data_IF_048115614718
#
_entry.id   IF_048115614718
#
_cell.length_a   1.000
_cell.length_b   1.000
_cell.length_c   1.000
_cell.angle_alpha   90.00
_cell.angle_beta   90.00
_cell.angle_gamma   90.00
#
_symmetry.space_group_name_H-M   'P 1'
#
loop_
_entity.id
_entity.type
_entity.pdbx_description
1 polymer ?
#
# COMPACT_ATOMS: atom_id res chain seq x y z
N UNK A 1 -15.94 -17.37 -38.20
CA UNK A 1 -15.32 -16.21 -38.42
C UNK A 1 -15.99 -15.82 -37.31
N UNK A 2 -16.03 -15.54 -36.17
CA UNK A 2 -16.51 -14.34 -35.57
C UNK A 2 -15.71 -13.91 -34.58
N UNK A 3 -15.04 -12.78 -34.88
CA UNK A 3 -13.87 -11.59 -33.68
C UNK A 3 -15.10 -11.37 -32.78
N UNK A 4 -13.96 -11.95 -31.74
CA UNK A 4 -14.19 -11.34 -30.59
C UNK A 4 -13.41 -9.90 -30.51
N UNK A 5 -14.28 -8.75 -30.28
CA UNK A 5 -13.90 -7.63 -30.38
C UNK A 5 -13.63 -7.17 -28.96
N UNK A 6 -12.26 -7.17 -28.68
CA UNK A 6 -11.63 -6.88 -27.12
C UNK A 6 -12.17 -5.03 -27.08
N UNK A 7 -13.53 -5.12 -26.08
CA UNK A 7 -14.02 -3.67 -25.47
C UNK A 7 -13.29 -3.79 -24.40
N UNK A 8 -11.93 -3.02 -24.36
CA UNK A 8 -11.02 -2.44 -23.46
C UNK A 8 -11.93 -1.41 -22.98
N UNK A 9 -12.27 -1.12 -21.96
CA UNK A 9 -12.97 -0.17 -21.56
C UNK A 9 -11.97 1.36 -21.71
N UNK A 10 -12.80 1.85 -22.85
CA UNK A 10 -12.13 3.03 -23.06
C UNK A 10 -13.19 4.04 -22.16
N UNK A 11 -11.97 3.78 -21.03
CA UNK A 11 -12.68 5.25 -20.12
C UNK A 11 -12.18 6.76 -20.67
N UNK A 12 -12.97 7.99 -20.29
CA UNK A 12 -12.32 8.86 -20.43
C UNK A 12 -10.85 9.31 -19.70
N UNK A 13 -9.79 9.34 -20.76
CA UNK A 13 -8.29 9.54 -19.81
C UNK A 13 -8.06 10.30 -19.00
N UNK A 14 -8.91 11.78 -19.06
CA UNK A 14 -9.17 12.53 -17.87
C UNK A 14 -9.61 11.60 -16.42
N UNK A 15 -10.81 10.95 -16.58
CA UNK A 15 -11.41 10.37 -15.32
C UNK A 15 -10.12 9.07 -14.94
N UNK A 16 -9.28 8.63 -15.97
CA UNK A 16 -8.56 7.75 -15.23
C UNK A 16 -7.12 8.31 -14.82
N UNK A 17 -6.98 9.44 -14.98
CA UNK A 17 -5.70 9.57 -14.71
C UNK A 17 -6.05 10.73 -13.06
N UNK A 18 -7.27 11.29 -13.31
CA UNK A 18 -8.05 11.76 -11.86
C UNK A 18 -7.80 10.51 -10.83
N UNK A 19 -8.62 9.03 -10.91
CA UNK A 19 -8.66 8.19 -10.45
C UNK A 19 -7.06 7.44 -10.44
N UNK A 20 -6.39 7.78 -11.00
CA UNK A 20 -4.82 7.38 -10.94
C UNK A 20 -4.25 8.38 -9.64
N UNK A 21 -4.58 9.41 -10.17
CA UNK A 21 -3.91 10.57 -9.08
C UNK A 21 -4.69 10.45 -7.30
N UNK A 22 -5.76 9.80 -7.57
CA UNK A 22 -6.74 9.87 -6.44
C UNK A 22 -5.88 8.64 -5.35
N UNK A 23 -5.61 7.25 -6.05
CA UNK A 23 -5.16 6.35 -5.50
C UNK A 23 -3.35 6.95 -5.33
N UNK A 24 -2.68 7.23 -6.00
CA UNK A 24 -1.45 7.92 -5.68
C UNK A 24 -1.14 8.43 -4.61
N UNK A 25 -2.34 9.11 -4.60
CA UNK A 25 -2.03 9.98 -3.39
C UNK A 25 -2.43 9.72 -1.55
N UNK A 26 -2.97 8.60 -2.00
CA UNK A 26 -4.01 8.24 -0.72
C UNK A 26 -2.83 6.71 -0.35
N UNK A 27 -2.10 5.98 -1.43
CA UNK A 27 -1.98 4.45 -1.20
C UNK A 27 0.35 4.74 -1.54
N UNK A 28 0.14 5.82 -2.16
CA UNK A 28 1.34 5.92 -2.85
C UNK A 28 2.73 5.90 -1.76
N UNK A 29 4.00 5.33 -2.19
CA UNK A 29 4.45 5.01 -3.26
C UNK A 29 4.00 3.94 -3.72
N UNK A 30 2.98 3.97 -5.26
CA UNK A 30 2.54 2.71 -6.18
C UNK A 30 3.14 2.39 -7.21
N UNK A 31 2.65 1.35 -8.11
CA UNK A 31 3.23 0.85 -8.99
C UNK A 31 2.37 1.02 -10.21
N UNK A 32 2.65 0.80 -11.32
CA UNK A 32 1.52 0.47 -12.61
C UNK A 32 0.65 -0.53 -12.39
N UNK A 33 1.05 -1.33 -11.77
CA UNK A 33 0.80 -3.19 -11.03
C UNK A 33 -0.14 -3.26 -9.89
N UNK A 34 0.35 -2.04 -8.89
CA UNK A 34 -0.57 -1.56 -7.60
C UNK A 34 -1.86 -0.98 -8.31
N UNK A 35 -1.95 -0.03 -8.91
CA UNK A 35 -2.94 0.69 -9.74
C UNK A 35 -3.83 -0.29 -10.65
N UNK A 36 -2.89 -1.68 -11.57
CA UNK A 36 -4.05 -2.47 -12.12
C UNK A 36 -4.76 -3.47 -11.52
N UNK A 37 -3.91 -3.63 -10.45
CA UNK A 37 -4.41 -5.06 -9.14
C UNK A 37 -5.77 -4.34 -8.74
N UNK A 38 -5.90 -3.19 -8.37
CA UNK A 38 -6.70 -2.32 -7.35
C UNK A 38 -7.82 -2.05 -8.00
N UNK A 39 -7.89 -1.11 -9.64
CA UNK A 39 -8.79 -0.77 -10.25
C UNK A 39 -9.30 -1.94 -11.20
N UNK A 40 -8.65 -3.06 -11.43
CA UNK A 40 -9.37 -3.71 -12.80
C UNK A 40 -8.95 -3.79 -13.88
N UNK A 41 -7.93 -2.71 -14.12
CA UNK A 41 -7.64 -2.12 -15.17
C UNK A 41 -6.64 -2.92 -15.83
N UNK A 42 -5.94 -2.94 -17.36
CA UNK A 42 -4.59 -3.81 -17.71
C UNK A 42 -3.57 -2.76 -17.32
N UNK A 43 -2.19 -3.15 -17.02
CA UNK A 43 -1.29 -2.80 -16.49
C UNK A 43 -0.89 -1.52 -17.77
N UNK A 44 -1.23 -1.23 -18.60
CA UNK A 44 -0.85 -1.15 -19.75
C UNK A 44 -1.53 0.77 -19.48
N UNK A 45 -2.64 0.67 -19.07
CA UNK A 45 -3.85 1.33 -18.83
C UNK A 45 -3.62 2.29 -17.83
N UNK A 46 -3.46 1.44 -16.54
CA UNK A 46 -3.05 2.21 -15.24
C UNK A 46 -1.58 2.77 -15.80
N UNK A 47 -0.40 2.11 -16.10
CA UNK A 47 0.41 2.93 -16.53
C UNK A 47 0.72 4.78 -17.00
N UNK A 48 -0.32 4.37 -18.30
CA UNK A 48 -0.59 5.40 -18.85
C UNK A 48 -1.34 6.60 -17.63
N UNK A 49 -2.39 6.38 -17.20
CA UNK A 49 -2.99 6.81 -16.40
C UNK A 49 -2.43 7.29 -15.07
N UNK A 50 -1.19 6.83 -14.12
CA UNK A 50 -0.62 6.98 -13.79
C UNK A 50 0.50 8.60 -14.46
N UNK A 51 1.36 8.28 -15.35
CA UNK A 51 2.06 9.23 -16.19
C UNK A 51 1.00 10.80 -16.60
N UNK A 52 -0.07 10.72 -16.92
CA UNK A 52 -0.87 11.80 -17.44
C UNK A 52 -1.18 12.02 -15.95
N UNK A 53 -1.34 11.63 -14.86
CA UNK A 53 -1.68 11.77 -13.51
C UNK A 53 -0.49 12.92 -13.01
N UNK A 54 0.51 12.59 -13.18
CA UNK A 54 2.01 13.00 -12.59
C UNK A 54 1.87 14.75 -13.44
N UNK A 55 1.71 13.89 -14.94
CA UNK A 55 1.33 15.66 -16.05
C UNK A 55 0.77 16.67 -15.50
N UNK A 56 -0.51 16.05 -15.06
CA UNK A 56 -1.46 17.03 -14.81
C UNK A 56 -1.27 17.92 -13.28
N UNK A 57 -0.29 16.93 -12.44
CA UNK A 57 -0.42 17.68 -11.25
C UNK A 57 0.71 19.15 -11.36
N UNK A 58 1.81 18.77 -12.35
CA UNK A 58 2.68 19.57 -12.69
C UNK A 58 2.36 21.09 -13.74
N UNK A 59 1.29 21.14 -13.66
CA UNK A 59 -0.33 21.70 -14.80
C UNK A 59 0.42 23.16 -13.56
N UNK A 60 0.57 24.43 -14.08
CA UNK A 60 0.00 25.78 -13.55
C UNK A 60 -1.18 26.18 -13.12
N UNK A 61 -1.34 25.87 -12.37
CA UNK A 61 -2.88 26.47 -11.55
C UNK A 61 -3.92 25.07 -11.79
N UNK A 62 -3.10 23.88 -11.51
CA UNK A 62 -4.08 22.85 -11.45
C UNK A 62 -4.72 22.67 -10.06
N UNK A 63 -6.04 22.51 -9.86
CA UNK A 63 -6.87 22.14 -8.84
C UNK A 63 -7.34 20.63 -9.25
N UNK A 64 -7.83 20.33 -8.08
CA UNK A 64 -8.22 18.53 -7.87
C UNK A 64 -9.95 19.30 -8.27
N UNK A 65 -10.40 17.87 -8.33
CA UNK A 65 -12.00 18.02 -9.38
C UNK A 65 -12.84 18.58 -8.13
N UNK A 66 -12.38 18.76 -7.05
CA UNK A 66 -13.16 19.64 -5.48
C UNK A 66 -12.94 20.84 -5.11
N UNK A 67 -11.80 21.52 -6.05
CA UNK A 67 -11.22 22.84 -5.69
C UNK A 67 -10.19 22.82 -4.76
N UNK A 68 -10.22 21.78 -4.01
CA UNK A 68 -8.82 21.48 -3.38
C UNK A 68 -7.23 21.60 -4.14
N UNK A 69 -6.48 22.36 -3.38
CA UNK A 69 -4.71 22.00 -3.89
C UNK A 69 -4.50 20.53 -4.33
N UNK A 70 -4.22 20.85 -5.16
CA UNK A 70 -4.04 19.45 -5.67
C UNK A 70 -2.28 18.87 -5.36
N UNK A 71 -1.90 18.01 -4.65
CA UNK A 71 -0.80 17.47 -3.87
C UNK A 71 0.04 17.46 -5.47
N UNK A 72 1.42 17.50 -5.78
CA UNK A 72 2.25 17.33 -6.86
C UNK A 72 2.43 15.80 -6.55
N UNK A 73 2.25 14.92 -7.55
CA UNK A 73 3.03 13.67 -7.95
C UNK A 73 4.55 13.50 -8.36
N UNK A 74 5.42 12.68 -7.60
CA UNK A 74 6.65 12.68 -8.63
C UNK A 74 6.03 11.01 -9.13
N UNK A 75 7.73 10.84 -9.89
CA UNK A 75 8.05 9.38 -10.11
C UNK A 75 9.68 9.35 -9.92
N UNK A 76 9.56 8.21 -9.25
CA UNK A 76 11.11 7.50 -8.07
C UNK A 76 11.32 6.23 -8.98
N UNK A 77 12.42 5.95 -8.80
CA UNK A 77 12.99 4.10 -8.91
C UNK A 77 12.55 3.78 -7.44
N UNK A 78 12.72 2.17 -7.80
CA UNK A 78 12.90 1.79 -6.04
C UNK A 78 14.65 2.08 -5.40
N UNK A 79 15.58 2.73 -6.26
CA UNK A 79 16.82 2.91 -5.89
C UNK A 79 16.56 4.31 -4.89
N UNK A 80 16.00 5.48 -5.53
CA UNK A 80 15.66 6.91 -4.81
C UNK A 80 14.54 6.74 -3.90
N UNK A 81 13.54 5.94 -4.17
CA UNK A 81 12.88 5.56 -3.18
C UNK A 81 13.27 4.88 -1.52
N UNK A 82 14.16 4.28 -1.82
CA UNK A 82 14.94 3.40 -0.40
C UNK A 82 15.82 4.25 0.22
N UNK A 83 16.45 5.37 -1.04
CA UNK A 83 17.22 6.28 -0.51
C UNK A 83 16.20 7.55 0.30
N UNK A 84 15.22 8.12 -0.13
CA UNK A 84 14.50 8.86 0.55
C UNK A 84 14.22 8.24 1.85
N UNK A 85 13.49 7.18 1.69
CA UNK A 85 13.31 6.22 2.89
C UNK A 85 14.05 5.80 4.23
N UNK A 86 15.11 5.68 3.79
CA UNK A 86 16.57 5.67 4.83
C UNK A 86 16.89 7.13 4.97
N UNK A 87 16.79 7.75 4.82
CA UNK A 87 17.28 9.39 5.12
C UNK A 87 16.38 9.69 5.92
N UNK A 88 14.96 9.40 6.26
CA UNK A 88 13.84 9.71 6.84
C UNK A 88 13.72 8.81 8.30
N UNK A 89 13.91 7.44 7.83
CA UNK A 89 12.95 6.73 8.74
C UNK A 89 14.82 5.90 9.49
N UNK A 90 15.77 5.87 9.02
CA UNK A 90 17.02 5.14 9.39
C UNK A 90 16.93 3.39 8.86
N UNK A 91 17.73 3.06 9.65
CA UNK A 91 17.22 1.35 9.52
C UNK A 91 18.45 0.79 8.73
N UNK A 92 18.61 -0.31 8.24
CA UNK A 92 19.15 -1.20 7.67
C UNK A 92 18.48 -1.00 5.92
N UNK A 93 19.55 -0.61 5.26
CA UNK A 93 18.59 -0.74 4.12
C UNK A 93 18.46 -2.21 3.54
N UNK A 94 17.32 -2.59 2.47
CA UNK A 94 17.55 -3.71 1.86
C UNK A 94 18.73 -4.00 1.01
N UNK A 95 19.09 -5.13 0.76
CA UNK A 95 20.03 -5.82 -0.64
C UNK A 95 20.22 -4.75 -1.45
N UNK A 96 18.61 -5.28 -1.89
CA UNK A 96 18.00 -4.93 -3.53
C UNK A 96 16.86 -3.91 -3.39
N UNK A 97 17.27 -2.94 -4.39
CA UNK A 97 16.13 -1.65 -4.57
C UNK A 97 15.29 -2.49 -5.08
N UNK A 98 13.80 -2.44 -4.50
CA UNK A 98 12.62 -2.80 -5.18
C UNK A 98 12.64 -2.34 -6.76
N UNK A 99 11.93 -3.22 -7.82
CA UNK A 99 12.07 -2.91 -9.58
C UNK A 99 11.02 -2.33 -9.82
N UNK A 100 11.26 -1.39 -10.84
CA UNK A 100 10.27 -0.70 -11.54
C UNK A 100 10.17 0.75 -11.02
N UNK A 101 9.29 1.71 -11.30
CA UNK A 101 8.70 3.07 -11.32
C UNK A 101 7.36 3.23 -10.43
N UNK A 102 7.89 4.47 -9.52
CA UNK A 102 6.76 4.08 -8.15
C UNK A 102 6.35 5.84 -8.51
N UNK A 103 5.07 6.14 -8.16
CA UNK A 103 4.61 7.25 -8.23
C UNK A 103 3.98 7.68 -6.50
N UNK A 104 4.26 8.67 -6.43
CA UNK A 104 4.27 8.98 -4.67
C UNK A 104 4.21 10.77 -4.98
N UNK A 105 2.92 11.13 -3.80
CA UNK A 105 3.17 12.53 -3.42
C UNK A 105 4.27 13.24 -3.22
N UNK A 106 4.57 14.45 -3.70
CA UNK A 106 5.93 15.11 -3.36
C UNK A 106 5.79 15.30 -1.89
N UNK A 107 4.97 15.15 -0.98
CA UNK A 107 5.14 15.65 0.43
C UNK A 107 5.45 14.26 1.06
N UNK A 108 5.39 13.78 0.41
CA UNK A 108 5.75 12.06 1.39
C UNK A 108 6.98 11.53 2.25
N UNK A 109 7.81 12.33 2.19
CA UNK A 109 9.18 12.70 2.66
C UNK A 109 8.52 12.85 4.80
N UNK A 110 8.50 14.33 4.37
CA UNK A 110 7.30 14.73 5.45
C UNK A 110 6.50 14.29 6.13
N UNK A 111 5.44 13.62 5.62
CA UNK A 111 4.59 12.91 6.22
C UNK A 111 4.75 11.50 6.38
N UNK A 112 6.04 10.82 6.75
CA UNK A 112 6.85 9.40 6.41
C UNK A 112 7.02 10.21 8.13
N UNK A 113 8.35 10.85 7.79
CA UNK A 113 8.83 11.72 9.18
C UNK A 113 8.01 12.04 10.12
N UNK A 114 6.71 12.84 9.72
CA UNK A 114 5.79 12.75 11.20
C UNK A 114 4.81 11.95 11.51
N UNK A 115 4.82 10.84 10.26
CA UNK A 115 3.78 9.59 10.90
C UNK A 115 4.61 8.13 11.49
N UNK A 116 5.85 8.63 11.32
CA UNK A 116 6.91 7.03 11.74
C UNK A 116 6.50 6.91 13.16
N UNK A 117 6.46 7.50 14.23
CA UNK A 117 5.91 7.09 15.44
C UNK A 117 5.05 6.36 15.71
N UNK A 118 3.50 6.29 14.82
CA UNK A 118 2.89 5.98 14.61
C UNK A 118 2.75 4.54 13.80
N UNK A 119 3.25 4.98 12.97
CA UNK A 119 3.30 3.51 11.63
C UNK A 119 4.29 2.34 12.58
N UNK A 120 4.96 2.54 13.75
CA UNK A 120 6.30 1.76 14.28
C UNK A 120 5.07 1.47 15.33
N UNK A 121 4.05 1.43 15.89
CA UNK A 121 2.66 1.01 16.69
C UNK A 121 2.57 -0.59 16.48
N UNK A 122 2.40 -1.35 17.35
CA UNK A 122 1.68 -2.45 17.17
C UNK A 122 -0.28 -2.22 16.88
N UNK A 123 -0.60 -2.75 16.03
CA UNK A 123 -1.80 -2.98 15.58
C UNK A 123 -2.62 -3.66 14.68
N UNK A 124 -3.72 -3.78 15.23
CA UNK A 124 -4.34 -4.77 14.72
C UNK A 124 -5.42 -4.64 13.65
N UNK A 125 -5.26 -4.51 12.39
CA UNK A 125 -6.36 -4.16 11.21
C UNK A 125 -6.99 -4.92 10.59
N UNK A 126 -8.27 -5.04 10.26
CA UNK A 126 -9.11 -5.59 10.34
C UNK A 126 -8.75 -6.37 8.95
N UNK A 127 -9.87 -7.25 8.39
CA UNK A 127 -9.68 -8.06 7.22
C UNK A 127 -9.89 -6.93 6.39
N UNK A 128 -9.17 -7.52 4.87
CA UNK A 128 -9.51 -6.29 3.73
C UNK A 128 -8.92 -5.03 3.78
N UNK A 129 -7.98 -4.98 5.43
CA UNK A 129 -7.18 -3.80 5.07
C UNK A 129 -6.62 -3.12 4.01
N UNK A 130 -6.57 -1.92 3.32
CA UNK A 130 -5.70 -1.74 2.52
C UNK A 130 -4.41 -1.71 1.97
N UNK A 131 -3.84 -1.62 3.30
CA UNK A 131 -2.38 -1.99 4.23
C UNK A 131 -2.33 -2.93 3.19
N UNK A 132 -3.10 -4.49 3.19
CA UNK A 132 -2.63 -5.92 2.49
C UNK A 132 -2.94 -5.60 1.35
N UNK A 133 -4.46 -5.10 0.67
CA UNK A 133 -5.29 -5.59 -0.45
C UNK A 133 -5.26 -4.65 -1.84
N UNK A 134 -4.56 -3.34 -1.10
CA UNK A 134 -4.09 -2.30 -2.11
C UNK A 134 -2.85 -2.18 -2.80
N UNK A 135 -2.15 -3.22 -2.57
CA UNK A 135 -0.89 -3.49 -3.30
C UNK A 135 -0.60 -4.68 -4.04
N UNK A 136 0.44 -5.04 -5.48
CA UNK A 136 0.32 -5.90 -5.77
C UNK A 136 1.67 -6.57 -5.43
N UNK A 137 2.50 -5.81 -4.97
CA UNK A 137 3.73 -6.46 -4.01
C UNK A 137 4.05 -6.21 -2.78
N UNK A 138 3.62 -7.45 -2.39
CA UNK A 138 3.65 -7.16 -0.25
C UNK A 138 4.74 -7.64 0.70
N UNK A 139 5.88 -7.88 -0.30
CA UNK A 139 6.76 -8.54 0.56
C UNK A 139 7.35 -7.72 1.32
N UNK A 140 7.32 -6.56 1.39
CA UNK A 140 7.57 -5.19 2.77
C UNK A 140 6.74 -5.68 3.98
N UNK A 141 5.46 -6.29 3.50
CA UNK A 141 4.38 -6.32 4.55
C UNK A 141 4.59 -7.41 5.09
N UNK A 142 4.62 -8.74 4.54
CA UNK A 142 4.52 -10.06 4.70
C UNK A 142 5.48 -10.91 3.91
N UNK A 143 5.48 -11.68 4.08
CA UNK A 143 6.49 -13.27 3.24
C UNK A 143 5.25 -13.73 3.18
N UNK A 144 5.97 -15.30 2.25
CA UNK A 144 4.85 -15.94 1.58
C UNK A 144 4.15 -16.96 2.95
N UNK A 145 4.69 -17.30 4.13
CA UNK A 145 4.05 -17.85 5.34
C UNK A 145 3.21 -16.78 5.84
N UNK A 146 3.56 -15.84 6.27
CA UNK A 146 2.45 -14.78 6.39
C UNK A 146 1.09 -14.78 5.57
N UNK A 147 1.49 -14.58 4.17
CA UNK A 147 0.31 -14.65 3.42
C UNK A 147 -0.86 -15.67 3.41
N UNK A 148 0.26 -17.52 3.82
CA UNK A 148 -0.76 -17.96 4.30
C UNK A 148 -1.98 -18.10 5.38
N UNK A 149 -0.78 -17.79 6.05
CA UNK A 149 -1.70 -17.03 7.41
C UNK A 149 -2.60 -16.13 7.60
N UNK A 150 -2.77 -15.35 6.83
CA UNK A 150 -3.75 -14.24 6.44
C UNK A 150 -5.09 -14.87 5.53
N UNK A 151 -4.71 -15.69 4.52
CA UNK A 151 -5.35 -16.29 3.72
C UNK A 151 -5.25 -18.09 3.64
N UNK A 152 -5.42 -18.84 4.66
CA UNK A 152 -5.12 -20.23 4.96
C UNK A 152 -6.08 -20.70 3.69
N UNK A 153 -6.98 -20.77 3.20
CA UNK A 153 -8.20 -21.17 2.46
C UNK A 153 -7.69 -20.83 1.08
N UNK A 154 -7.26 -19.72 0.61
CA UNK A 154 -7.06 -19.17 -0.57
C UNK A 154 -7.71 -18.68 -1.11
N UNK A 155 -9.01 -18.84 -0.83
CA UNK A 155 -10.42 -18.17 -1.47
C UNK A 155 -10.83 -16.73 -1.33
N UNK A 156 -9.76 -15.79 -1.42
CA UNK A 156 -9.95 -14.27 -1.10
C UNK A 156 -10.53 -14.18 0.06
N UNK A 157 -10.49 -15.12 1.19
CA UNK A 157 -11.07 -14.83 2.11
C UNK A 157 -9.75 -14.33 3.10
N UNK A 158 -9.65 -13.11 3.83
CA UNK A 158 -8.81 -12.49 5.00
C UNK A 158 -8.62 -12.81 6.14
N UNK A 159 -7.76 -12.99 6.92
CA UNK A 159 -8.47 -12.68 8.74
C UNK A 159 -7.88 -11.04 8.89
N UNK A 160 -8.35 -10.68 10.05
CA UNK A 160 -7.58 -9.29 10.51
C UNK A 160 -6.23 -9.86 11.10
N UNK A 161 -5.23 -8.77 11.05
CA UNK A 161 -3.47 -9.13 10.48
C UNK A 161 -3.06 -7.75 12.32
N UNK A 162 -1.82 -8.95 12.67
CA UNK A 162 -1.58 -8.00 13.57
C UNK A 162 -0.06 -7.55 13.31
N UNK A 163 0.21 -6.19 13.14
CA UNK A 163 1.36 -5.71 12.62
C UNK A 163 2.19 -4.69 13.50
N UNK A 164 3.27 -5.11 13.10
CA UNK A 164 4.22 -4.76 14.65
C UNK A 164 5.29 -3.95 13.28
N UNK A 165 5.62 -2.62 13.64
CA UNK A 165 6.90 -2.14 12.74
C UNK A 165 6.73 -2.35 11.49
N UNK A 166 5.56 -2.29 10.72
CA UNK A 166 5.12 -2.31 9.47
C UNK A 166 5.44 -4.12 9.05
N UNK A 167 5.16 -4.80 9.45
CA UNK A 167 5.11 -5.96 9.07
C UNK A 167 4.41 -7.16 10.30
N UNK A 168 3.49 -7.80 9.18
CA UNK A 168 2.68 -8.75 9.92
C UNK A 168 2.84 -9.83 10.64
N UNK A 169 2.85 -10.00 12.26
CA UNK A 169 3.64 -10.58 13.16
C UNK A 169 2.39 -11.69 13.63
N UNK A 170 1.09 -11.56 13.39
CA UNK A 170 0.40 -12.56 13.55
C UNK A 170 -1.36 -12.18 13.08
N UNK A 171 -2.00 -13.36 13.02
CA UNK A 171 -3.19 -13.50 12.54
C UNK A 171 -4.14 -13.49 13.71
N UNK A 172 -5.27 -12.66 13.21
CA UNK A 172 -6.59 -12.98 14.26
C UNK A 172 -7.22 -14.22 13.75
N UNK A 173 -7.59 -15.28 14.61
CA UNK A 173 -8.46 -16.30 14.08
C UNK A 173 -9.33 -17.08 15.53
N UNK A 174 -10.40 -17.21 15.16
CA UNK A 174 -11.49 -17.39 16.13
C UNK A 174 -11.08 -17.11 17.37
N UNK A 175 -10.81 -15.31 17.36
CA UNK A 175 -10.75 -14.99 18.05
C UNK A 175 -9.43 -15.39 19.23
N UNK A 176 -8.34 -15.80 18.62
CA UNK A 176 -7.22 -16.20 19.15
C UNK A 176 -6.21 -15.44 18.56
N UNK A 177 -4.75 -14.90 18.40
CA UNK A 177 -3.88 -14.75 17.82
C UNK A 177 -3.15 -15.69 17.46
N UNK A 178 -2.76 -16.10 16.14
CA UNK A 178 -1.71 -17.16 15.20
C UNK A 178 -0.65 -16.19 14.98
N UNK A 179 0.84 -16.60 15.99
CA UNK A 179 1.66 -15.71 15.41
C UNK A 179 2.21 -16.75 14.26
N UNK A 180 3.35 -16.01 13.51
CA UNK A 180 3.91 -16.39 12.07
C UNK A 180 4.91 -16.94 12.41
N UNK A 181 5.51 -16.92 13.55
CA UNK A 181 6.43 -18.14 13.73
C UNK A 181 6.11 -18.85 15.42
N UNK A 182 4.87 -19.10 15.15
CA UNK A 182 4.47 -19.56 16.66
C UNK A 182 4.25 -19.48 17.76
N UNK A 183 5.04 -18.21 17.76
CA UNK A 183 5.11 -17.25 19.10
C UNK A 183 5.01 -15.92 19.00
N UNK A 184 4.87 -15.61 20.42
CA UNK A 184 5.49 -14.09 20.55
C UNK A 184 6.94 -14.18 20.11
N UNK A 185 7.03 -12.76 19.13
CA UNK A 185 9.05 -12.79 19.38
C UNK A 185 9.70 -12.15 20.87
N UNK A 186 8.80 -11.71 21.61
CA UNK A 186 9.19 -11.09 23.00
C UNK A 186 7.68 -10.60 23.60
N UNK A 187 7.77 -10.77 25.15
CA UNK A 187 7.15 -10.23 25.90
C UNK A 187 6.34 -8.89 25.67
N UNK A 188 7.68 -7.60 25.18
CA UNK A 188 6.96 -6.93 24.46
C UNK A 188 6.00 -6.70 23.76
N UNK A 189 6.54 -7.16 22.49
CA UNK A 189 5.03 -7.34 21.67
C UNK A 189 3.73 -8.43 22.30
N UNK A 190 3.97 -9.03 22.93
CA UNK A 190 2.25 -10.14 23.34
C UNK A 190 2.09 -9.07 24.00
N UNK A 191 2.16 -7.70 25.40
CA UNK A 191 1.44 -6.56 25.99
C UNK A 191 0.89 -6.12 24.60
N UNK A 192 2.09 -5.57 24.02
CA UNK A 192 1.45 -4.71 22.96
C UNK A 192 0.20 -5.10 21.55
N UNK A 193 0.42 -6.67 21.57
CA UNK A 193 -0.99 -7.32 20.76
C UNK A 193 -1.79 -6.96 21.82
N UNK A 194 -2.04 -7.24 23.31
CA UNK A 194 -3.35 -7.35 23.64
C UNK A 194 -3.41 -5.63 23.99
N UNK A 195 -3.02 -4.90 23.86
CA UNK A 195 -3.23 -3.44 23.77
C UNK A 195 -3.96 -3.30 22.32
N UNK A 196 -3.60 -3.53 21.85
CA UNK A 196 -3.78 -3.54 19.95
C UNK A 196 -5.56 -3.79 20.02
N UNK A 197 -5.71 -4.95 20.45
CA UNK A 197 -6.98 -6.53 20.09
C UNK A 197 -7.75 -5.01 21.12
N UNK A 198 -7.80 -5.19 22.58
CA UNK A 198 -8.04 -4.01 23.35
C UNK A 198 -8.52 -2.81 22.90
N UNK A 199 -8.08 -2.12 21.79
CA UNK A 199 -8.52 -0.32 21.37
C UNK A 199 -9.10 -0.72 20.03
N UNK A 200 -9.26 -2.48 19.25
CA UNK A 200 -10.36 -2.59 18.12
C UNK A 200 -11.64 -2.84 18.48
N UNK A 201 -11.70 -3.53 19.82
CA UNK A 201 -12.35 -3.50 20.85
C UNK A 201 -13.54 -2.74 20.89
N UNK A 202 -13.08 -1.23 20.81
CA UNK A 202 -13.83 -0.56 21.75
C UNK A 202 -14.57 0.65 20.34
N UNK A 203 -13.42 0.62 19.23
CA UNK A 203 -14.19 1.03 17.90
C UNK A 203 -15.11 0.08 17.30
#
# INVERSE_FOLDING_TARGET
>A
HSGRGSNAPTGNPAALAESARRYATSHGPVTAADLARWSGLSKTVALRALRDAVSAADSPGASAFDGSHMVPLLRMSGAQLLRMAHAVAGGRQPAEAPAGEFVLRADLADLLAQSLPAARRTMLLPAFDELHIGYQDRSCLTDAAGETLLSPSKNGMFRPMLVDRGRVVAALADGQLVWADGQPASKRLERAAQLAINRAARD
#
